data_IF_555193234544
#
_entry.id   IF_555193234544
#
_cell.length_a   1.000
_cell.length_b   1.000
_cell.length_c   1.000
_cell.angle_alpha   90.00
_cell.angle_beta   90.00
_cell.angle_gamma   90.00
#
_symmetry.space_group_name_H-M   'P 1'
#
loop_
_entity.id
_entity.type
_entity.pdbx_description
1 polymer ?
#
# COMPACT_ATOMS: atom_id res chain seq x y z
N UNK A 1 -8.19 58.92 -18.18
CA UNK A 1 -9.19 57.97 -17.73
C UNK A 1 -8.80 56.51 -16.97
N UNK A 2 -9.08 56.98 -15.87
CA UNK A 2 -10.29 57.16 -14.72
C UNK A 2 -11.35 55.65 -15.42
N UNK A 3 -11.67 55.08 -14.08
CA UNK A 3 -11.24 54.98 -12.48
C UNK A 3 -11.25 53.33 -12.01
N UNK A 4 -11.12 53.58 -11.35
CA UNK A 4 -10.89 52.04 -10.43
C UNK A 4 -11.94 51.24 -10.19
N UNK A 5 -11.65 49.87 -9.34
CA UNK A 5 -13.03 49.36 -8.49
C UNK A 5 -12.03 48.97 -7.18
N UNK A 6 -13.13 49.69 -6.11
CA UNK A 6 -12.71 49.84 -4.71
C UNK A 6 -13.17 48.25 -4.45
N UNK A 7 -12.90 47.89 -2.49
CA UNK A 7 -12.66 46.81 -2.07
C UNK A 7 -13.47 46.11 -1.39
N UNK A 8 -13.27 44.70 -1.06
CA UNK A 8 -13.65 43.73 0.04
C UNK A 8 -13.44 44.10 1.44
N UNK A 9 -13.83 44.46 2.33
CA UNK A 9 -13.08 44.20 4.09
C UNK A 9 -13.17 43.04 4.87
N UNK A 10 -11.92 42.71 5.55
CA UNK A 10 -12.13 41.70 6.55
C UNK A 10 -12.17 42.89 7.81
N UNK A 11 -13.35 43.25 8.37
CA UNK A 11 -13.15 42.99 9.71
C UNK A 11 -13.78 41.79 10.56
N UNK A 12 -13.47 41.71 11.91
CA UNK A 12 -13.56 41.02 13.16
C UNK A 12 -12.91 39.98 13.32
N UNK A 13 -11.35 40.36 13.99
CA UNK A 13 -12.21 39.85 15.63
C UNK A 13 -12.31 39.12 16.21
N UNK A 14 -11.44 37.88 16.89
CA UNK A 14 -12.15 36.79 17.57
C UNK A 14 -10.95 36.56 18.51
N UNK A 15 -11.30 37.11 19.90
CA UNK A 15 -10.83 36.94 20.74
C UNK A 15 -10.94 35.47 21.52
N UNK A 16 -9.98 35.06 21.88
CA UNK A 16 -9.94 33.69 22.68
C UNK A 16 -9.36 33.68 23.78
N UNK A 17 -9.51 34.51 25.02
CA UNK A 17 -8.93 34.33 26.67
C UNK A 17 -8.85 33.14 26.65
N UNK A 18 -8.10 32.37 27.94
CA UNK A 18 -7.92 31.54 28.81
C UNK A 18 -8.13 29.81 28.49
N UNK A 19 -6.83 29.55 28.89
CA UNK A 19 -7.00 28.25 30.08
C UNK A 19 -5.85 28.16 30.70
N UNK A 20 -5.67 28.71 31.88
CA UNK A 20 -4.68 28.44 32.84
C UNK A 20 -4.56 27.02 33.56
N UNK A 21 -4.14 25.81 33.49
CA UNK A 21 -4.32 24.58 34.40
C UNK A 21 -2.89 24.63 35.19
N UNK A 22 -3.25 25.11 36.37
CA UNK A 22 -2.41 25.02 37.72
C UNK A 22 -2.37 23.69 38.79
N UNK A 23 -1.63 23.50 39.01
CA UNK A 23 -1.78 22.03 39.82
C UNK A 23 -2.57 20.91 40.49
N UNK A 24 -1.43 19.64 40.43
CA UNK A 24 -2.33 18.79 40.90
C UNK A 24 -1.70 18.73 42.71
N UNK A 25 -2.23 18.13 43.45
CA UNK A 25 -1.90 16.62 43.30
C UNK A 25 -2.86 15.54 44.37
N UNK A 26 -2.21 14.18 44.36
CA UNK A 26 -2.37 13.35 45.18
C UNK A 26 -4.09 12.51 45.28
N UNK A 27 -3.61 11.19 45.26
CA UNK A 27 -4.68 10.48 45.69
C UNK A 27 -3.87 8.61 45.31
N UNK A 28 -2.82 8.47 46.37
CA UNK A 28 -2.42 7.02 46.55
C UNK A 28 -3.53 6.29 47.22
N UNK A 29 -4.01 5.31 46.73
CA UNK A 29 -5.08 3.73 47.80
C UNK A 29 -4.03 2.63 46.35
N UNK A 30 -3.95 1.89 47.29
CA UNK A 30 -4.16 0.10 47.75
C UNK A 30 -3.62 -0.73 46.58
N UNK A 31 -2.20 -1.24 46.74
CA UNK A 31 -2.05 -2.23 45.72
C UNK A 31 -2.77 -3.42 45.89
N UNK A 32 -3.49 -4.39 44.98
CA UNK A 32 -4.48 -5.47 45.60
C UNK A 32 -3.12 -5.83 44.30
N UNK A 33 -3.00 -7.32 44.78
CA UNK A 33 -2.53 -8.62 43.86
C UNK A 33 -3.29 -8.71 42.66
N UNK A 34 -2.78 -7.96 41.63
CA UNK A 34 -4.15 -8.76 40.24
C UNK A 34 -2.85 -9.99 39.77
N UNK A 35 -3.20 -11.14 39.74
CA UNK A 35 -2.90 -12.09 39.38
C UNK A 35 -2.72 -11.70 37.73
N UNK A 36 -1.42 -12.36 36.94
CA UNK A 36 -1.24 -11.89 35.80
C UNK A 36 -1.84 -12.34 35.09
N UNK A 37 -2.37 -11.37 33.74
CA UNK A 37 -2.24 -11.64 32.53
C UNK A 37 -2.01 -10.50 31.78
N UNK A 38 -0.65 -10.98 31.45
CA UNK A 38 0.08 -10.39 30.59
C UNK A 38 -0.58 -10.48 29.21
N UNK A 39 -1.93 -9.60 28.59
CA UNK A 39 -2.08 -10.09 27.66
C UNK A 39 -0.74 -9.36 26.69
N UNK A 40 -0.15 -10.69 26.11
CA UNK A 40 0.43 -10.27 24.98
C UNK A 40 0.11 -9.57 24.14
N UNK A 41 0.14 -8.20 23.85
CA UNK A 41 -0.52 -7.07 23.26
C UNK A 41 -0.64 -7.69 21.87
N UNK A 42 -0.67 -8.12 20.78
CA UNK A 42 -0.35 -8.37 19.24
C UNK A 42 0.19 -7.37 19.00
N UNK A 43 1.60 -6.94 18.93
CA UNK A 43 2.28 -5.99 18.76
C UNK A 43 2.32 -6.25 16.82
N UNK A 44 0.93 -5.42 16.53
CA UNK A 44 0.79 -5.31 15.05
C UNK A 44 1.75 -5.33 14.23
N UNK A 45 2.74 -6.97 13.72
CA UNK A 45 3.59 -6.79 13.04
C UNK A 45 4.14 -5.88 11.63
N UNK A 46 5.21 -4.87 11.92
CA UNK A 46 5.04 -3.52 10.96
C UNK A 46 5.82 -4.18 9.50
N UNK A 47 6.18 -5.35 9.62
CA UNK A 47 6.11 -6.65 8.78
C UNK A 47 5.34 -6.30 7.57
N UNK A 48 5.86 -6.07 6.39
CA UNK A 48 4.65 -6.49 5.23
C UNK A 48 4.05 -7.40 4.96
N UNK A 49 2.51 -7.75 4.75
CA UNK A 49 2.50 -8.92 4.53
C UNK A 49 1.86 -9.25 3.21
N UNK A 50 1.55 -10.50 2.24
CA UNK A 50 0.67 -10.69 1.06
C UNK A 50 -0.38 -10.00 1.47
N UNK A 51 -0.98 -9.39 0.44
CA UNK A 51 -2.31 -9.12 -0.23
C UNK A 51 -3.56 -10.24 0.14
N UNK A 52 -4.92 -10.00 0.57
CA UNK A 52 -5.42 -12.09 0.85
C UNK A 52 -5.72 -11.79 -1.10
N UNK A 53 -5.94 -11.37 -1.74
CA UNK A 53 -6.06 -11.45 -3.96
C UNK A 53 -5.50 -10.69 -4.11
N UNK A 54 -4.91 -10.65 -5.68
CA UNK A 54 -5.17 -9.92 -6.71
C UNK A 54 -5.97 -9.88 -7.40
N UNK A 55 -6.58 -8.48 -7.13
CA UNK A 55 -8.06 -8.34 -8.17
C UNK A 55 -7.64 -7.85 -9.69
N UNK A 56 -6.92 -7.39 -9.92
CA UNK A 56 -6.08 -6.91 -11.03
C UNK A 56 -5.15 -6.56 -11.15
N UNK A 57 -4.37 -6.58 -12.95
CA UNK A 57 -2.78 -6.33 -12.76
C UNK A 57 -3.05 -5.72 -14.02
N UNK A 58 -2.12 -4.52 -14.10
CA UNK A 58 -1.91 -4.13 -15.84
C UNK A 58 -0.37 -3.67 -15.83
N UNK A 59 0.48 -3.62 -17.14
CA UNK A 59 2.07 -3.58 -17.32
C UNK A 59 2.01 -2.62 -18.63
N UNK A 60 2.90 -1.81 -18.37
CA UNK A 60 2.69 -0.70 -19.00
C UNK A 60 4.82 -0.29 -19.88
N UNK A 61 5.14 -0.52 -20.90
CA UNK A 61 6.18 -0.07 -21.36
C UNK A 61 6.06 1.28 -21.48
N UNK A 62 6.93 1.87 -20.95
CA UNK A 62 6.98 3.63 -20.65
C UNK A 62 7.94 3.92 -21.78
N UNK A 63 7.59 4.58 -23.17
CA UNK A 63 8.49 5.46 -23.60
C UNK A 63 9.31 6.31 -23.21
N UNK A 64 10.52 6.50 -23.33
CA UNK A 64 11.55 7.35 -22.57
C UNK A 64 12.59 6.99 -22.56
N UNK A 65 13.68 7.85 -22.24
CA UNK A 65 15.32 7.51 -22.00
C UNK A 65 15.49 8.02 -20.25
N UNK A 66 15.65 7.13 -19.35
CA UNK A 66 15.36 5.55 -19.82
C UNK A 66 14.04 5.44 -19.92
N UNK A 67 13.69 4.01 -20.88
CA UNK A 67 12.55 3.31 -20.44
C UNK A 67 12.44 2.80 -19.56
N UNK A 68 11.23 3.20 -19.07
CA UNK A 68 10.60 2.15 -17.28
C UNK A 68 9.42 1.09 -17.70
N UNK A 69 9.15 0.10 -16.98
CA UNK A 69 8.31 -0.58 -16.86
C UNK A 69 7.31 -0.12 -15.61
N UNK A 70 6.00 0.63 -16.10
CA UNK A 70 5.15 0.80 -14.88
C UNK A 70 3.98 -0.58 -15.10
N UNK A 71 4.07 -1.09 -13.68
CA UNK A 71 3.22 -2.13 -13.52
C UNK A 71 2.05 -1.58 -12.20
N UNK A 72 1.20 -2.00 -12.42
CA UNK A 72 -0.11 -1.17 -11.50
C UNK A 72 -0.59 -2.48 -11.30
N UNK A 73 -1.00 -2.24 -9.56
CA UNK A 73 -2.44 -3.61 -9.33
C UNK A 73 -2.80 -3.39 -8.35
N UNK A 74 -4.44 -3.52 -8.37
CA UNK A 74 -4.84 -3.72 -7.27
C UNK A 74 -5.23 -5.31 -6.74
N UNK A 75 -5.48 -4.58 -5.40
CA UNK A 75 -5.48 -5.87 -4.32
C UNK A 75 -6.35 -5.99 -3.04
N UNK A 76 -7.11 -7.00 -2.60
CA UNK A 76 -7.72 -7.09 -1.37
C UNK A 76 -7.03 -7.35 0.05
N UNK A 77 -7.18 -6.68 0.47
CA UNK A 77 -6.89 -7.02 2.62
C UNK A 77 -8.03 -7.00 3.03
N UNK A 78 -8.78 -7.80 3.98
CA UNK A 78 -9.38 -8.24 5.14
C UNK A 78 -8.75 -7.81 6.41
N UNK A 79 -7.73 -7.43 6.42
CA UNK A 79 -6.98 -7.29 7.78
C UNK A 79 -7.37 -5.39 7.69
N UNK A 80 -7.90 -5.06 9.23
CA UNK A 80 -8.36 -3.78 9.85
C UNK A 80 -6.59 -3.07 9.81
N UNK A 81 -6.66 -2.06 9.18
CA UNK A 81 -5.80 -1.09 9.34
C UNK A 81 -4.96 -0.74 8.56
N UNK A 82 -4.45 -1.63 7.07
CA UNK A 82 -3.80 -2.05 5.96
C UNK A 82 -4.62 -0.99 5.16
N UNK A 83 -3.52 -0.04 4.84
CA UNK A 83 -3.94 0.97 3.39
C UNK A 83 -2.81 1.19 2.71
N UNK A 84 -1.58 0.88 2.86
CA UNK A 84 -0.24 0.85 1.41
C UNK A 84 0.16 -0.17 0.95
N UNK A 85 0.24 -0.41 0.05
CA UNK A 85 0.70 -1.44 -0.58
C UNK A 85 2.58 -1.29 -1.54
N UNK A 86 2.76 -2.30 -1.68
CA UNK A 86 3.85 -2.29 -2.30
C UNK A 86 3.75 -3.52 -3.31
N UNK A 87 5.02 -3.19 -4.83
CA UNK A 87 4.96 -4.76 -5.43
C UNK A 87 6.74 -4.96 -4.94
N UNK A 88 7.15 -6.27 -4.56
CA UNK A 88 8.14 -6.64 -4.06
C UNK A 88 8.46 -7.79 -5.55
N UNK A 89 9.41 -7.28 -6.00
CA UNK A 89 10.39 -7.95 -7.15
C UNK A 89 10.51 -9.18 -6.45
N UNK A 90 10.85 -10.55 -7.29
CA UNK A 90 11.73 -11.32 -7.16
C UNK A 90 12.57 -11.73 -7.70
N UNK A 91 13.69 -11.03 -7.61
CA UNK A 91 14.71 -11.03 -8.05
C UNK A 91 15.27 -12.29 -8.00
N UNK A 92 15.70 -12.88 -9.04
CA UNK A 92 16.67 -14.12 -9.28
C UNK A 92 17.66 -13.84 -10.16
N UNK A 93 19.17 -14.31 -10.05
CA UNK A 93 20.24 -14.42 -10.40
C UNK A 93 20.49 -14.50 -11.79
N UNK A 94 19.51 -15.79 -11.76
CA UNK A 94 19.38 -16.00 -13.69
C UNK A 94 18.02 -15.73 -14.07
N UNK A 95 18.00 -15.44 -15.55
CA UNK A 95 16.50 -14.64 -15.75
C UNK A 95 15.66 -15.75 -15.89
N UNK A 96 14.53 -15.72 -15.47
CA UNK A 96 13.15 -16.22 -15.91
C UNK A 96 12.85 -17.12 -16.94
N UNK A 97 12.61 -18.50 -17.49
CA UNK A 97 13.11 -19.35 -18.20
C UNK A 97 12.22 -19.41 -19.55
N UNK A 98 10.92 -18.21 -18.33
CA UNK A 98 9.73 -18.42 -19.09
C UNK A 98 9.29 -16.90 -19.59
N UNK A 99 10.38 -15.75 -19.14
CA UNK A 99 10.44 -14.33 -19.28
C UNK A 99 9.46 -13.86 -18.40
N UNK A 100 8.66 -14.70 -17.83
CA UNK A 100 7.93 -14.28 -17.02
C UNK A 100 7.98 -14.05 -15.35
N UNK A 101 8.52 -12.76 -14.72
CA UNK A 101 9.08 -12.45 -13.49
C UNK A 101 8.11 -12.00 -12.72
N UNK A 102 8.29 -12.89 -11.22
CA UNK A 102 7.68 -12.63 -9.96
C UNK A 102 7.59 -11.76 -9.10
N UNK A 103 6.30 -11.11 -8.88
CA UNK A 103 6.58 -10.09 -7.80
C UNK A 103 5.37 -10.64 -6.91
N UNK A 104 5.58 -10.26 -5.41
CA UNK A 104 4.41 -10.27 -4.16
C UNK A 104 3.96 -9.13 -4.18
N UNK A 105 2.27 -9.32 -4.29
CA UNK A 105 2.06 -8.00 -3.56
C UNK A 105 2.01 -8.12 -1.95
N UNK A 106 2.42 -6.81 -1.36
CA UNK A 106 2.58 -6.82 0.26
C UNK A 106 1.84 -5.76 0.50
N UNK A 107 1.33 -5.75 1.95
CA UNK A 107 0.44 -4.44 2.18
C UNK A 107 0.87 -3.93 3.45
N UNK A 108 1.05 -2.93 4.25
CA UNK A 108 1.73 -2.32 5.24
C UNK A 108 0.43 -2.30 6.84
N UNK A 109 0.46 -2.32 7.42
CA UNK A 109 -0.55 -1.50 8.64
C UNK A 109 0.17 0.06 8.57
N UNK A 110 -1.08 1.00 8.25
CA UNK A 110 -1.63 2.12 8.05
C UNK A 110 -0.83 2.78 9.18
N UNK A 111 0.20 3.75 9.21
CA UNK A 111 0.50 4.97 10.63
C UNK A 111 -0.45 5.58 10.93
N UNK A 112 -1.61 5.27 11.07
CA UNK A 112 -2.34 6.00 11.96
C UNK A 112 -3.82 5.62 11.78
N UNK A 113 -4.63 6.70 11.93
CA UNK A 113 -5.98 5.93 12.11
C UNK A 113 -6.65 4.99 10.90
N UNK A 114 -6.79 3.90 11.23
CA UNK A 114 -7.32 3.12 10.72
C UNK A 114 -8.22 2.85 9.48
N UNK A 115 -7.33 2.12 8.34
CA UNK A 115 -7.98 2.25 7.13
C UNK A 115 -9.15 0.90 7.27
N UNK A 116 -10.69 1.13 6.93
CA UNK A 116 -11.53 0.16 6.95
C UNK A 116 -10.92 -1.22 6.56
N UNK A 117 -11.06 -2.22 7.35
CA UNK A 117 -10.69 -3.98 6.95
C UNK A 117 -11.69 -3.94 5.38
N UNK A 118 -11.35 -4.23 4.49
CA UNK A 118 -11.65 -5.09 3.21
C UNK A 118 -11.78 -4.16 1.98
N UNK A 119 -10.78 -2.59 2.28
CA UNK A 119 -10.74 -1.97 1.47
C UNK A 119 -9.79 -2.29 0.15
N UNK A 120 -10.18 -1.94 -0.99
CA UNK A 120 -9.47 -2.18 -2.13
C UNK A 120 -8.02 -1.55 -1.64
N UNK A 121 -6.66 -2.27 -2.05
CA UNK A 121 -5.54 -1.52 -2.42
C UNK A 121 -4.83 -1.49 -3.81
N UNK A 122 -4.14 0.28 -4.24
CA UNK A 122 -3.84 0.21 -5.23
C UNK A 122 -2.32 0.48 -5.32
N UNK A 123 -1.49 -0.09 -5.94
CA UNK A 123 -0.05 0.09 -5.98
C UNK A 123 0.31 0.54 -7.42
N UNK A 124 1.20 1.47 -7.61
CA UNK A 124 2.06 1.70 -8.45
C UNK A 124 3.73 1.72 -8.54
N UNK A 125 4.08 0.83 -9.46
CA UNK A 125 5.44 0.54 -9.16
C UNK A 125 6.04 0.79 -10.63
N UNK A 126 7.39 1.18 -10.29
CA UNK A 126 7.88 1.49 -11.79
C UNK A 126 9.31 1.28 -11.53
N UNK A 127 9.72 -0.07 -12.29
CA UNK A 127 11.05 -0.49 -12.46
C UNK A 127 11.70 -0.19 -13.73
N UNK A 128 12.98 0.55 -13.48
CA UNK A 128 13.81 1.62 -14.18
C UNK A 128 14.75 1.00 -14.72
N UNK A 129 15.01 -0.46 -14.40
CA UNK A 129 16.14 -1.40 -15.14
C UNK A 129 15.26 -2.63 -15.02
N UNK A 130 14.85 -3.60 -16.15
CA UNK A 130 14.11 -4.90 -16.30
C UNK A 130 14.81 -5.50 -16.90
N UNK A 131 15.11 -6.69 -17.01
CA UNK A 131 15.65 -7.40 -17.93
C UNK A 131 15.07 -7.74 -19.55
N UNK A 132 16.47 -7.76 -20.39
CA UNK A 132 15.80 -7.71 -21.94
C UNK A 132 15.10 -8.76 -22.50
N UNK A 133 14.69 -10.05 -21.79
CA UNK A 133 13.71 -11.24 -22.02
C UNK A 133 12.24 -11.18 -21.48
N UNK A 134 12.51 -10.08 -20.66
CA UNK A 134 10.62 -9.99 -19.58
C UNK A 134 10.10 -9.85 -20.74
N UNK A 135 8.62 -11.11 -21.00
CA UNK A 135 7.84 -11.22 -21.53
C UNK A 135 6.77 -10.96 -20.69
N UNK A 136 6.34 -10.55 -19.37
CA UNK A 136 5.34 -10.42 -18.17
C UNK A 136 5.71 -10.75 -17.10
N UNK A 137 4.55 -10.13 -16.53
CA UNK A 137 4.71 -10.48 -14.86
C UNK A 137 3.97 -11.00 -14.20
N UNK A 138 4.05 -12.02 -12.67
CA UNK A 138 3.30 -12.64 -12.34
C UNK A 138 3.02 -11.82 -10.94
N UNK A 139 1.82 -11.56 -10.40
CA UNK A 139 1.72 -10.95 -9.29
C UNK A 139 1.12 -11.93 -8.31
N UNK A 140 1.61 -12.33 -7.38
CA UNK A 140 1.05 -13.06 -5.96
C UNK A 140 -0.09 -11.76 -4.71
N UNK A 141 -0.59 -12.65 -4.41
CA UNK A 141 -1.38 -12.21 -3.61
C UNK A 141 -1.50 -14.09 -2.45
N UNK A 142 -1.92 -13.20 -1.14
CA UNK A 142 -2.05 -15.04 -0.46
C UNK A 142 -2.90 -15.95 -0.83
N UNK A 143 -3.78 -16.12 -1.75
CA UNK A 143 -4.64 -16.76 -2.27
C UNK A 143 -4.43 -17.05 -3.77
N UNK A 144 -4.00 -16.08 -4.50
CA UNK A 144 -4.02 -16.07 -6.00
C UNK A 144 -2.83 -15.30 -6.34
N UNK A 145 -2.85 -15.68 -7.79
CA UNK A 145 -1.77 -14.68 -8.36
C UNK A 145 -2.69 -14.16 -9.55
N UNK A 146 -2.20 -13.36 -10.58
CA UNK A 146 -2.21 -12.32 -11.81
C UNK A 146 -1.26 -12.61 -12.59
N UNK A 147 -1.41 -12.69 -13.67
CA UNK A 147 -0.19 -13.26 -14.71
C UNK A 147 -0.54 -11.67 -15.88
N UNK A 148 0.69 -10.87 -16.54
CA UNK A 148 0.51 -10.14 -17.29
C UNK A 148 1.57 -10.05 -18.50
N UNK A 149 1.05 -9.79 -19.63
CA UNK A 149 2.12 -10.41 -20.82
C UNK A 149 1.99 -9.06 -21.20
N UNK A 150 3.26 -8.78 -21.83
CA UNK A 150 3.80 -6.96 -22.10
C UNK A 150 3.73 -7.49 -23.96
N UNK A 151 4.61 -8.47 -23.95
CA UNK A 151 4.65 -9.00 -25.55
C UNK A 151 3.38 -9.03 -26.33
N UNK A 152 3.50 -8.31 -27.31
CA UNK A 152 1.80 -8.28 -28.57
C UNK A 152 1.37 -9.68 -28.70
N UNK A 153 2.42 -10.80 -29.08
CA UNK A 153 2.33 -12.08 -29.41
C UNK A 153 1.65 -12.65 -28.03
N UNK A 154 1.53 -12.39 -26.68
CA UNK A 154 0.69 -13.28 -25.65
C UNK A 154 -0.36 -11.88 -25.12
N UNK A 155 -0.67 -10.98 -25.78
CA UNK A 155 -1.28 -9.94 -25.33
C UNK A 155 -2.66 -10.51 -25.05
N UNK A 156 -3.40 -11.85 -26.54
CA UNK A 156 -4.31 -12.12 -26.31
C UNK A 156 -4.28 -13.63 -25.38
N UNK A 157 -3.43 -14.24 -24.24
CA UNK A 157 -3.23 -14.91 -23.42
C UNK A 157 -4.42 -14.35 -21.97
N UNK A 158 -5.08 -13.59 -22.24
CA UNK A 158 -5.59 -12.83 -21.41
C UNK A 158 -4.83 -12.43 -19.50
N UNK A 159 -5.36 -11.72 -19.17
CA UNK A 159 -4.93 -11.92 -17.71
C UNK A 159 -4.95 -12.58 -17.37
N UNK A 160 -4.49 -13.67 -16.78
CA UNK A 160 -4.69 -15.02 -16.47
C UNK A 160 -4.86 -14.89 -14.67
N UNK A 161 -6.01 -15.39 -13.87
CA UNK A 161 -5.74 -15.71 -13.06
C UNK A 161 -5.25 -16.85 -12.68
N UNK A 162 -4.18 -17.72 -11.56
CA UNK A 162 -3.83 -18.51 -11.15
C UNK A 162 -3.74 -18.82 -9.31
N UNK A 163 -4.26 -20.30 -9.57
CA UNK A 163 -3.79 -20.55 -8.08
C UNK A 163 -2.57 -20.49 -7.48
N UNK A 164 -2.47 -19.76 -6.09
CA UNK A 164 -1.20 -20.39 -5.39
C UNK A 164 -1.37 -21.58 -4.96
N UNK A 165 0.04 -22.56 -5.02
CA UNK A 165 -0.09 -23.59 -4.42
C UNK A 165 0.28 -23.58 -3.32
N UNK A 166 -1.21 -24.23 -2.77
CA UNK A 166 -1.37 -24.19 -0.65
C UNK A 166 -0.09 -24.96 -0.24
N UNK A 167 0.90 -23.99 0.84
CA UNK A 167 2.08 -24.57 1.08
C UNK A 167 2.08 -26.24 1.55
#
# INVERSE_FOLDING_TARGET
MSNPAEPQPRHRAALALLLAVLAAPVGATAAGPMHGIMDRGHEASLAPEPVDEVLAAAVYVMKGTPVQLRVDAAGRTSRPGHGAGILIPHLSLDPAPNGIYEMTFETFPARGVAAQSGDRIEVINFWKTFPPDLVGVRIYGARNCVEVFIHPKYQHLRTGRCAVAAP
#
